data_IF_396417593420
#
_entry.id   IF_396417593420
#
_cell.length_a   1.000
_cell.length_b   1.000
_cell.length_c   1.000
_cell.angle_alpha   90.00
_cell.angle_beta   90.00
_cell.angle_gamma   90.00
#
_symmetry.space_group_name_H-M   'P 1'
#
loop_
_entity.id
_entity.type
_entity.pdbx_description
1 polymer ?
#
# COMPACT_ATOMS: atom_id res chain seq x y z
N UNK A 1 4.87 -23.48 3.52
CA UNK A 1 5.16 -22.54 4.14
C UNK A 1 5.32 -21.37 3.40
N UNK A 2 3.54 -20.60 3.23
CA UNK A 2 3.81 -19.28 2.93
C UNK A 2 4.52 -18.26 3.96
N UNK A 3 5.55 -18.05 3.18
CA UNK A 3 6.32 -16.74 4.15
C UNK A 3 5.78 -15.35 4.36
N UNK A 4 5.22 -15.04 5.19
CA UNK A 4 4.73 -13.57 5.46
C UNK A 4 5.35 -12.66 5.22
N UNK A 5 5.19 -11.70 4.20
CA UNK A 5 5.69 -10.78 3.72
C UNK A 5 5.59 -9.75 4.46
N UNK A 6 6.26 -9.72 5.35
CA UNK A 6 6.13 -8.32 6.08
C UNK A 6 6.71 -6.76 4.96
N UNK A 7 5.76 -6.04 4.85
CA UNK A 7 6.38 -4.14 4.55
C UNK A 7 7.50 -3.50 5.10
N UNK A 8 8.49 -3.63 3.94
CA UNK A 8 9.05 -2.63 4.83
C UNK A 8 8.97 -1.11 4.46
N UNK A 9 8.33 -0.16 5.59
CA UNK A 9 7.99 1.31 5.38
C UNK A 9 9.49 2.22 5.90
N UNK A 10 10.39 1.50 6.44
CA UNK A 10 11.94 2.49 6.69
C UNK A 10 12.30 2.83 5.20
N UNK A 11 12.63 2.06 4.34
CA UNK A 11 13.32 2.53 3.48
C UNK A 11 12.53 2.72 1.80
N UNK A 12 13.09 3.45 1.17
CA UNK A 12 12.59 4.12 0.26
C UNK A 12 11.89 2.89 -0.98
N UNK A 13 10.71 2.88 -1.44
CA UNK A 13 10.24 2.09 -2.58
C UNK A 13 10.47 2.31 -4.07
N UNK A 14 10.91 1.34 -4.62
CA UNK A 14 11.25 1.50 -5.90
C UNK A 14 9.98 1.83 -7.04
N UNK A 15 10.26 2.62 -7.74
CA UNK A 15 8.70 2.82 -9.00
C UNK A 15 9.48 2.41 -10.01
N UNK A 16 8.88 1.14 -10.39
CA UNK A 16 8.55 0.90 -11.88
C UNK A 16 7.50 1.31 -12.78
N UNK A 17 8.50 2.03 -14.02
CA UNK A 17 6.83 2.22 -15.09
C UNK A 17 6.96 0.50 -16.05
N UNK A 18 5.78 0.10 -16.11
CA UNK A 18 5.51 -0.99 -16.72
C UNK A 18 5.21 -0.36 -18.40
N UNK A 19 6.32 -1.18 -19.16
CA UNK A 19 5.61 -1.36 -20.93
C UNK A 19 5.21 -2.62 -21.10
N UNK A 20 4.84 -2.63 -22.77
CA UNK A 20 4.49 -3.56 -23.16
C UNK A 20 5.09 -5.12 -22.84
N UNK A 21 6.88 -5.05 -23.08
CA UNK A 21 7.46 -5.79 -23.13
C UNK A 21 8.66 -6.48 -21.98
N UNK A 22 8.63 -4.98 -20.66
CA UNK A 22 9.37 -4.90 -19.67
C UNK A 22 8.89 -3.59 -18.45
N UNK A 23 9.77 -3.96 -17.81
CA UNK A 23 9.37 -2.93 -16.17
C UNK A 23 10.59 -2.51 -16.49
N UNK A 24 10.61 -1.00 -16.25
CA UNK A 24 11.89 -0.22 -16.11
C UNK A 24 11.92 1.04 -14.96
N UNK A 25 12.76 0.93 -14.37
CA UNK A 25 12.82 2.43 -13.14
C UNK A 25 12.54 3.52 -13.63
N UNK A 26 11.58 4.26 -12.94
CA UNK A 26 10.90 4.89 -13.38
C UNK A 26 11.90 6.52 -12.99
N UNK A 27 12.81 7.21 -14.21
CA UNK A 27 13.97 8.25 -13.68
C UNK A 27 13.55 9.33 -13.25
N UNK A 28 12.54 10.03 -12.94
CA UNK A 28 11.49 11.38 -12.47
C UNK A 28 11.52 11.14 -10.46
N UNK A 29 11.36 9.82 -10.66
CA UNK A 29 11.74 9.48 -9.18
C UNK A 29 11.09 8.13 -8.64
N UNK A 30 12.43 8.02 -9.01
CA UNK A 30 12.95 6.17 -8.86
C UNK A 30 12.61 5.58 -7.25
N UNK A 31 12.64 6.60 -7.00
CA UNK A 31 11.77 5.92 -4.89
C UNK A 31 11.40 7.29 -4.89
N UNK A 32 10.34 6.47 -3.72
CA UNK A 32 9.11 7.42 -2.81
C UNK A 32 9.32 6.39 -1.55
N UNK A 33 9.54 7.64 -0.37
CA UNK A 33 9.60 7.53 0.88
C UNK A 33 8.24 6.99 0.86
N UNK A 34 7.43 6.00 1.37
CA UNK A 34 6.15 5.54 1.85
C UNK A 34 6.33 5.45 3.19
N UNK A 35 5.67 5.87 3.99
CA UNK A 35 5.08 5.75 5.44
C UNK A 35 4.06 4.90 5.42
N UNK A 36 4.49 3.97 6.83
CA UNK A 36 3.05 3.60 7.29
C UNK A 36 1.56 4.11 7.30
N UNK A 37 1.59 5.64 7.66
CA UNK A 37 0.45 6.20 7.78
C UNK A 37 -0.35 6.51 6.45
N UNK A 38 0.60 6.93 5.80
CA UNK A 38 0.34 7.22 4.06
C UNK A 38 -0.61 5.87 3.37
N UNK A 39 -0.42 5.08 3.54
CA UNK A 39 -1.21 3.85 3.66
C UNK A 39 -2.27 3.12 4.80
N UNK A 40 -3.18 3.95 5.39
CA UNK A 40 -3.77 3.83 6.46
C UNK A 40 -4.84 3.38 5.52
N UNK A 41 -5.67 4.64 4.31
CA UNK A 41 -6.87 4.14 3.32
C UNK A 41 -6.49 4.19 1.90
N UNK A 42 -7.15 3.68 1.42
CA UNK A 42 -6.87 3.86 -0.24
C UNK A 42 -6.38 5.22 -0.90
N UNK A 43 -7.58 6.45 -0.14
CA UNK A 43 -7.64 7.52 -0.09
C UNK A 43 -6.40 8.00 0.10
N UNK A 44 -6.07 8.54 1.37
CA UNK A 44 -4.88 9.03 1.95
C UNK A 44 -3.58 8.59 1.33
N UNK A 45 -3.66 7.25 0.39
CA UNK A 45 -2.56 6.77 -0.39
C UNK A 45 -2.61 7.51 -1.59
N UNK A 46 -3.30 7.27 -2.11
CA UNK A 46 -3.54 8.45 -3.50
C UNK A 46 -3.39 9.46 -3.35
N UNK A 47 -3.65 10.29 -2.13
CA UNK A 47 -3.38 11.59 -2.00
C UNK A 47 -1.79 11.79 -1.99
N UNK A 48 -1.42 11.14 -0.75
CA UNK A 48 0.23 11.40 -1.05
C UNK A 48 1.00 10.86 -2.30
N UNK A 49 0.49 9.88 -3.14
CA UNK A 49 1.03 9.42 -4.14
C UNK A 49 0.86 10.06 -5.28
N UNK A 50 0.02 11.64 -5.57
CA UNK A 50 -0.52 13.03 -6.32
C UNK A 50 0.71 13.77 -6.05
N UNK A 51 1.39 13.20 -4.78
CA UNK A 51 2.58 14.90 -4.44
C UNK A 51 4.13 14.19 -5.28
N UNK A 52 3.89 13.06 -6.17
CA UNK A 52 4.59 12.69 -6.69
C UNK A 52 4.75 12.62 -8.04
N UNK A 53 2.73 11.92 -8.31
CA UNK A 53 2.76 11.89 -9.99
C UNK A 53 2.21 12.58 -10.88
N UNK A 54 2.07 14.09 -10.29
CA UNK A 54 1.95 14.94 -11.46
C UNK A 54 2.70 15.15 -12.40
N UNK A 55 3.73 14.77 -12.57
CA UNK A 55 4.27 15.39 -13.86
C UNK A 55 4.79 13.58 -14.69
N UNK A 56 4.43 12.67 -13.97
CA UNK A 56 4.15 11.03 -14.54
C UNK A 56 3.59 11.00 -16.13
N UNK A 57 3.78 10.62 -16.83
CA UNK A 57 3.26 10.10 -17.97
C UNK A 57 2.43 9.14 -17.92
N UNK A 58 1.67 8.96 -18.71
CA UNK A 58 0.23 7.57 -18.86
C UNK A 58 1.22 6.53 -18.96
N UNK A 59 0.41 5.64 -18.05
CA UNK A 59 0.55 4.05 -18.16
C UNK A 59 0.47 3.45 -16.93
N UNK A 60 0.68 1.93 -16.47
CA UNK A 60 0.95 1.18 -15.15
C UNK A 60 2.08 0.96 -14.55
N UNK A 61 2.04 0.99 -13.43
CA UNK A 61 3.53 1.29 -12.96
C UNK A 61 3.21 0.27 -11.31
N UNK A 62 4.54 -0.20 -11.00
CA UNK A 62 4.80 -0.91 -9.92
C UNK A 62 5.52 0.12 -8.88
N UNK A 63 5.21 -0.06 -7.50
CA UNK A 63 5.38 0.24 -6.34
C UNK A 63 6.02 -1.50 -5.65
N UNK A 64 7.67 -1.27 -5.56
CA UNK A 64 8.22 -2.17 -4.76
C UNK A 64 9.23 -1.98 -3.82
N UNK A 65 9.25 -3.00 -2.91
CA UNK A 65 9.61 -2.73 -1.70
C UNK A 65 10.84 -3.92 -1.48
N UNK A 66 12.24 -3.58 -0.53
CA UNK A 66 13.15 -4.67 -0.34
C UNK A 66 12.71 -5.44 0.53
N UNK A 67 12.39 -6.94 0.42
CA UNK A 67 12.28 -7.80 1.21
C UNK A 67 13.47 -8.14 1.54
N UNK A 68 14.65 -8.76 0.92
CA UNK A 68 15.70 -9.33 1.47
C UNK A 68 16.91 -7.98 0.69
N UNK A 69 18.01 -7.37 1.75
CA UNK A 69 18.61 -6.73 1.37
C UNK A 69 19.72 -7.38 0.44
N UNK A 70 20.24 -7.57 -0.63
CA UNK A 70 21.25 -7.63 -1.43
C UNK A 70 22.51 -7.33 -0.26
N UNK A 71 23.65 -8.75 -0.47
CA UNK A 71 24.70 -8.09 0.12
C UNK A 71 26.16 -7.83 -0.80
N UNK A 72 27.38 -7.31 -0.89
CA UNK A 72 28.01 -7.71 -1.73
C UNK A 72 28.46 -7.88 -3.04
N UNK A 73 27.45 -9.20 -3.11
CA UNK A 73 27.59 -9.66 -4.73
C UNK A 73 26.42 -10.02 -4.96
N UNK A 74 25.35 -9.85 -4.69
CA UNK A 74 23.70 -10.49 -4.55
C UNK A 74 22.77 -9.30 -4.51
N UNK A 75 22.18 -9.17 -5.95
CA UNK A 75 20.99 -8.11 -5.79
C UNK A 75 19.88 -8.40 -4.83
N UNK A 76 19.60 -7.02 -4.31
CA UNK A 76 18.30 -6.90 -2.89
C UNK A 76 17.22 -7.62 -4.04
N UNK A 77 16.32 -8.15 -3.39
CA UNK A 77 15.01 -8.97 -3.72
C UNK A 77 13.84 -7.93 -3.72
N UNK A 78 13.15 -7.67 -4.01
CA UNK A 78 11.95 -6.84 -4.60
C UNK A 78 10.86 -7.23 -4.48
N UNK A 79 9.84 -6.63 -3.81
CA UNK A 79 8.07 -7.45 -3.93
C UNK A 79 7.35 -6.34 -4.25
N UNK A 80 6.49 -6.11 -4.75
CA UNK A 80 5.23 -5.40 -5.29
C UNK A 80 4.32 -5.17 -4.24
N UNK A 81 4.57 -3.84 -4.03
CA UNK A 81 3.21 -3.70 -2.84
C UNK A 81 2.34 -3.36 -3.89
N UNK A 82 2.46 -2.75 -4.43
CA UNK A 82 0.76 -2.36 -5.32
C UNK A 82 1.29 -2.27 -6.91
N UNK A 83 0.21 -2.56 -7.45
CA UNK A 83 0.38 -2.04 -9.19
C UNK A 83 -0.99 -0.62 -9.34
N UNK A 84 -0.25 0.25 -9.59
CA UNK A 84 -1.29 1.18 -10.10
C UNK A 84 -1.15 2.09 -11.84
N UNK A 85 -2.42 2.88 -12.11
CA UNK A 85 -2.38 3.45 -13.35
C UNK A 85 -2.49 4.78 -13.17
N UNK A 86 -1.64 5.12 -13.45
CA UNK A 86 -1.41 7.07 -13.73
C UNK A 86 -1.93 7.53 -15.07
N UNK A 87 -3.00 8.29 -15.27
CA UNK A 87 -3.16 8.89 -15.89
C UNK A 87 -3.42 10.14 -16.64
N UNK A 88 -2.96 11.38 -16.75
CA UNK A 88 -2.29 12.79 -16.99
C UNK A 88 -1.57 13.23 -15.34
N UNK A 89 -0.73 12.67 -14.93
CA UNK A 89 -0.27 12.26 -13.67
C UNK A 89 -1.43 12.39 -12.42
N UNK A 90 -2.33 11.79 -12.54
CA UNK A 90 -3.32 10.86 -11.73
C UNK A 90 -3.21 9.48 -11.78
N UNK A 91 -3.32 9.48 -10.22
CA UNK A 91 -3.76 7.45 -10.10
C UNK A 91 -5.37 7.07 -10.39
N UNK A 92 -5.64 6.63 -11.58
CA UNK A 92 -6.87 6.68 -11.37
C UNK A 92 -7.34 5.19 -11.07
N UNK A 93 -6.22 3.73 -11.18
CA UNK A 93 -6.68 2.49 -10.77
C UNK A 93 -5.82 1.85 -9.74
N UNK A 94 -5.39 1.51 -8.80
CA UNK A 94 -4.86 0.51 -7.71
C UNK A 94 -5.43 -1.05 -8.07
N UNK A 95 -4.65 -1.41 -8.73
CA UNK A 95 -4.83 -3.40 -8.72
C UNK A 95 -5.22 -3.74 -7.65
N UNK A 96 -6.26 -4.72 -7.28
CA UNK A 96 -6.32 -5.53 -5.57
C UNK A 96 -5.22 -6.66 -6.37
N UNK A 97 -5.24 -7.51 -7.28
CA UNK A 97 -4.70 -9.22 -7.27
C UNK A 97 -3.72 -8.54 -8.84
N UNK A 98 -2.71 -9.08 -8.45
CA UNK A 98 -1.47 -9.14 -9.87
C UNK A 98 -2.53 -10.03 -11.10
N UNK A 99 -2.35 -9.48 -12.38
CA UNK A 99 -2.84 -10.17 -12.87
C UNK A 99 -1.88 -11.27 -13.67
N UNK A 100 -1.05 -11.66 -13.14
CA UNK A 100 -0.23 -12.80 -13.35
C UNK A 100 -0.25 -13.46 -12.80
N UNK A 101 0.24 -13.53 -11.34
CA UNK A 101 0.05 -14.30 -10.38
C UNK A 101 -1.18 -14.36 -9.43
N UNK A 102 -2.34 -13.82 -9.80
CA UNK A 102 -3.13 -13.24 -9.24
C UNK A 102 -3.77 -13.13 -7.62
N UNK A 103 -2.21 -13.57 -6.88
CA UNK A 103 -2.18 -13.18 -5.65
C UNK A 103 -2.67 -11.72 -5.25
N UNK A 104 -3.31 -11.24 -4.40
CA UNK A 104 -3.83 -9.83 -3.65
C UNK A 104 -2.09 -9.41 -3.25
N UNK A 105 -2.40 -7.97 -3.65
CA UNK A 105 -1.27 -6.96 -2.99
C UNK A 105 -1.11 -6.76 -1.88
N UNK A 106 0.21 -6.81 -1.40
CA UNK A 106 -0.20 -6.52 0.27
C UNK A 106 -0.37 -5.06 1.04
N UNK A 107 -0.24 -4.03 -0.65
CA UNK A 107 -0.84 -2.82 0.54
C UNK A 107 -2.87 -3.01 0.70
N UNK A 108 -3.20 -3.82 0.35
CA UNK A 108 -4.71 -4.48 0.94
C UNK A 108 -4.90 -4.82 1.85
N UNK A 109 -3.47 -5.86 2.64
CA UNK A 109 -3.93 -6.17 4.22
C UNK A 109 -3.12 -4.78 4.75
N UNK A 110 -2.72 -4.19 4.21
CA UNK A 110 -1.84 -2.74 5.49
C UNK A 110 -3.43 -2.04 5.39
N UNK A 111 -4.23 -1.42 4.06
CA UNK A 111 -5.04 -0.51 4.41
C UNK A 111 -6.30 -1.45 5.10
N UNK A 112 -6.25 -2.90 5.44
CA UNK A 112 -6.91 -3.92 6.25
C UNK A 112 -6.80 -3.89 8.03
N UNK A 113 -5.38 -3.89 7.94
CA UNK A 113 -4.86 -3.85 9.21
C UNK A 113 -5.44 -2.36 9.94
N UNK A 114 -5.25 -1.86 9.78
CA UNK A 114 -5.33 -0.17 9.91
C UNK A 114 -6.93 0.35 10.55
N UNK A 115 -7.74 -0.24 9.40
CA UNK A 115 -8.84 -0.69 10.05
C UNK A 115 -9.68 -1.36 10.99
N UNK A 116 -8.46 -2.14 11.74
CA UNK A 116 -8.72 -3.61 12.86
C UNK A 116 -8.57 -2.37 14.18
N UNK A 117 -7.95 -1.33 14.08
CA UNK A 117 -7.54 -0.87 15.43
C UNK A 117 -8.83 -0.12 15.95
N UNK A 118 -9.08 0.07 17.48
CA UNK A 118 -10.46 -1.00 17.81
C UNK A 118 -11.61 0.12 18.08
N UNK A 119 -12.22 -0.64 17.61
CA UNK A 119 -13.93 0.07 18.31
C UNK A 119 -13.82 -0.40 20.02
N UNK A 120 -13.75 0.83 20.52
CA UNK A 120 -13.07 0.42 22.10
C UNK A 120 -14.63 0.02 22.97
N UNK A 121 -14.53 -0.63 23.26
CA UNK A 121 -15.23 -1.86 24.50
C UNK A 121 -16.73 -1.33 24.79
N UNK A 122 -17.30 -2.61 24.46
CA UNK A 122 -18.71 -2.82 25.46
C UNK A 122 -18.33 -2.48 26.89
N UNK A 123 -19.25 -1.53 26.97
CA UNK A 123 -19.72 -1.12 28.62
C UNK A 123 -21.08 -2.01 28.58
N UNK A 124 -21.01 -2.83 29.38
CA UNK A 124 -22.47 -3.88 29.41
C UNK A 124 -23.48 -3.36 30.45
N UNK A 125 -24.28 -3.28 30.16
CA UNK A 125 -25.65 -3.06 30.61
C UNK A 125 -25.74 -2.70 32.25
N UNK A 126 -26.19 -1.58 32.91
CA UNK A 126 -26.57 -1.40 33.95
C UNK A 126 -27.92 -1.19 34.12
N UNK A 127 -28.57 -2.43 33.90
CA UNK A 127 -30.29 -1.89 34.15
C UNK A 127 -30.01 -1.72 35.72
N UNK A 128 -31.19 -0.48 35.88
CA UNK A 128 -31.50 0.18 37.16
C UNK A 128 -33.02 0.11 36.85
N UNK A 129 -33.87 -0.76 38.11
CA UNK A 129 -35.22 -1.32 37.57
C UNK A 129 -35.90 -0.28 39.23
N UNK A 130 -36.82 0.59 39.01
CA UNK A 130 -38.06 1.21 39.88
C UNK A 130 -37.48 2.39 41.02
N UNK A 131 -38.17 3.58 40.70
CA UNK A 131 -39.08 3.78 41.71
C UNK A 131 -40.27 4.45 41.76
N UNK A 132 -41.96 3.73 41.23
CA UNK A 132 -42.70 4.60 42.06
C UNK A 132 -43.08 5.23 43.02
N UNK A 133 -43.69 6.35 42.94
CA UNK A 133 -43.91 7.61 43.87
C UNK A 133 -44.08 8.98 43.59
N UNK A 134 -45.52 9.50 43.47
CA UNK A 134 -46.82 9.13 44.05
C UNK A 134 -48.13 9.87 43.30
#
# INVERSE_FOLDING_TARGET
MEEQIKVNFTRAMLVLKIRDAYKAPYHKNKFIALKKKDCEDPKVFKKFMHQYTGNWSSGSYDLQFVIKEGGYMNQPVYYTLCRFDVRDGRIVKIWKSSPYTRKTYPIWEVFSETKKKPVAKKVDKKKVVKKKSK
#
